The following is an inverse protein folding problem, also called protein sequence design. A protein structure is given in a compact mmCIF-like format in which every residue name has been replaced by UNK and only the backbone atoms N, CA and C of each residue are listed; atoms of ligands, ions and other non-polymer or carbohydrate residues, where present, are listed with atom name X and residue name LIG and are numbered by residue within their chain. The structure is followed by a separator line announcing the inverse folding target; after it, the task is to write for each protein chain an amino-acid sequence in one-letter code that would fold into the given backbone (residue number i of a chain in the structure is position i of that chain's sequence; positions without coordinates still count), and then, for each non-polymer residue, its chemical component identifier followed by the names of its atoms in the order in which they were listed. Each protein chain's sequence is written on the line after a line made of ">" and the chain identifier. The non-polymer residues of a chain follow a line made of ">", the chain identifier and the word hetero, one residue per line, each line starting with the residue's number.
data_IF_974653286300
#
_entry.id   IF_974653286300
#
_cell.length_a   1.000
_cell.length_b   1.000
_cell.length_c   1.000
_cell.angle_alpha   90.00
_cell.angle_beta   90.00
_cell.angle_gamma   90.00
#
_symmetry.space_group_name_H-M   'P 1'
#
loop_
_entity.id
_entity.type
_entity.pdbx_description
1 polymer ?
#
# COMPACT_ATOMS: atom_id res chain seq x y z
N UNK A 1 -1.65 -10.98 8.34
CA UNK A 1 -2.01 -9.98 7.69
C UNK A 1 -2.31 -9.53 6.07
N UNK A 2 -1.37 -10.08 5.03
CA UNK A 2 -2.21 -9.63 4.02
C UNK A 2 -3.38 -10.47 3.85
N UNK A 3 -3.89 -11.57 4.22
CA UNK A 3 -5.53 -11.93 4.14
C UNK A 3 -6.42 -10.59 4.69
N UNK A 4 -6.10 -10.42 5.56
CA UNK A 4 -6.55 -8.97 5.83
C UNK A 4 -6.79 -7.77 4.71
N UNK A 5 -5.44 -7.64 4.50
CA UNK A 5 -5.39 -6.61 3.88
C UNK A 5 -6.74 -6.68 2.23
N UNK A 6 -6.62 -8.38 1.77
CA UNK A 6 -7.86 -8.62 0.82
C UNK A 6 -8.95 -8.31 1.33
N UNK A 7 -9.39 -8.83 2.50
CA UNK A 7 -10.59 -8.62 3.08
C UNK A 7 -10.68 -7.07 3.11
N UNK A 8 -10.33 -6.47 2.88
CA UNK A 8 -10.07 -4.53 3.36
C UNK A 8 -10.53 -4.37 1.87
N UNK A 9 -9.46 -5.22 0.86
CA UNK A 9 -9.99 -4.60 -0.30
C UNK A 9 -11.38 -5.00 -1.37
N UNK A 10 -11.71 -6.23 -0.63
CA UNK A 10 -13.49 -6.68 -0.79
C UNK A 10 -14.30 -5.58 -0.57
N UNK A 11 -14.11 -5.00 0.33
CA UNK A 11 -15.16 -3.46 1.39
C UNK A 11 -15.29 -2.84 -0.16
N UNK A 12 -14.21 -2.60 -1.42
CA UNK A 12 -14.52 -1.54 -2.12
C UNK A 12 -15.02 -2.12 -3.22
N UNK A 13 -15.53 -3.05 -3.16
CA UNK A 13 -16.66 -3.81 -4.30
C UNK A 13 -17.92 -2.87 -4.92
N UNK A 14 -17.89 -2.30 -5.77
CA UNK A 14 -18.96 -1.23 -6.42
C UNK A 14 -18.25 -0.41 -6.08
N UNK A 15 -17.71 0.16 -5.21
CA UNK A 15 -16.97 1.54 -5.08
C UNK A 15 -15.79 2.33 -5.61
N UNK A 16 -15.17 1.73 -6.47
CA UNK A 16 -13.61 2.02 -7.04
C UNK A 16 -13.70 1.99 -8.59
N UNK A 17 -14.70 1.55 -9.30
CA UNK A 17 -14.59 1.80 -10.22
C UNK A 17 -14.12 3.22 -11.39
N UNK A 18 -13.50 3.40 -12.05
CA UNK A 18 -12.83 2.31 -13.21
C UNK A 18 -11.45 1.86 -12.64
N UNK A 19 -11.07 2.07 -10.73
CA UNK A 19 -9.64 1.54 -10.06
C UNK A 19 -9.51 0.53 -9.73
N UNK A 20 -8.21 -0.16 -9.53
CA UNK A 20 -8.50 -1.30 -9.18
C UNK A 20 -9.04 -1.14 -7.09
N UNK A 21 -9.83 -2.46 -6.50
CA UNK A 21 -9.44 -2.60 -5.25
C UNK A 21 -8.38 -3.40 -4.43
N UNK A 22 -8.01 -2.47 -3.58
CA UNK A 22 -6.92 -1.89 -2.77
C UNK A 22 -7.24 -2.04 -1.03
N UNK A 23 -6.70 -2.84 -0.59
CA UNK A 23 -6.38 -2.84 0.57
C UNK A 23 -5.05 -2.96 1.15
N UNK A 24 -5.19 -1.96 2.39
CA UNK A 24 -3.81 -1.63 3.13
C UNK A 24 -3.86 -1.98 4.32
N UNK A 25 -2.95 -3.07 4.83
CA UNK A 25 -2.73 -2.90 6.53
C UNK A 25 -1.31 -2.55 7.02
N UNK A 26 -1.20 -1.53 7.97
CA UNK A 26 0.18 -1.48 8.59
C UNK A 26 0.50 -2.08 10.14
N UNK A 27 1.15 -2.93 10.00
CA UNK A 27 2.00 -3.46 11.14
C UNK A 27 3.27 -2.52 12.12
N UNK A 28 2.85 -1.76 13.16
CA UNK A 28 3.74 -1.46 13.37
C UNK A 28 5.53 -2.09 14.06
N UNK A 29 6.31 -1.69 14.50
CA UNK A 29 7.50 -2.30 15.12
C UNK A 29 7.39 -3.26 16.85
N UNK A 30 6.31 -2.86 16.90
CA UNK A 30 5.69 -3.71 18.44
C UNK A 30 4.54 -4.87 17.62
N UNK A 31 4.57 -5.35 16.01
CA UNK A 31 3.65 -6.23 15.74
C UNK A 31 2.31 -5.81 16.03
N UNK A 32 2.16 -4.88 16.35
CA UNK A 32 0.33 -4.55 16.62
C UNK A 32 -0.16 -3.69 14.99
N UNK A 33 -1.27 -3.42 14.97
CA UNK A 33 -1.46 -2.95 13.71
C UNK A 33 -1.87 -1.68 14.14
N UNK A 34 -1.12 -0.90 13.42
CA UNK A 34 -1.01 0.62 13.50
C UNK A 34 -2.64 1.55 12.36
N UNK A 35 -2.45 0.93 11.23
CA UNK A 35 -4.30 0.97 10.59
C UNK A 35 -4.27 0.25 9.59
N UNK A 36 -5.28 1.15 8.97
CA UNK A 36 -6.00 0.05 8.04
C UNK A 36 -6.74 1.25 6.99
N UNK A 37 -6.13 0.50 5.84
CA UNK A 37 -7.34 1.55 4.78
C UNK A 37 -7.85 0.48 3.27
N UNK A 38 -8.82 1.13 2.61
CA UNK A 38 -9.34 0.68 1.70
C UNK A 38 -9.59 1.79 0.55
N UNK A 39 -8.98 1.70 -0.59
CA UNK A 39 -8.84 2.55 -2.08
C UNK A 39 -11.24 2.45 -1.74
N UNK A 40 -11.40 3.70 -2.18
CA UNK A 40 -12.85 4.10 -2.67
C UNK A 40 -12.55 5.33 -3.53
N UNK A 41 -13.57 5.38 -4.66
CA UNK A 41 -13.09 6.27 -5.42
C UNK A 41 -13.99 7.73 -5.17
N UNK A 42 -14.52 7.83 -4.19
CA UNK A 42 -15.42 8.88 -3.32
C UNK A 42 -14.27 9.65 -2.66
N UNK A 43 -13.47 8.86 -1.90
CA UNK A 43 -12.56 9.40 -1.02
C UNK A 43 -11.24 9.70 -1.88
N UNK A 44 -10.95 9.73 -3.20
CA UNK A 44 -9.96 10.20 -4.03
C UNK A 44 -8.40 9.80 -2.94
N UNK A 45 -8.65 8.73 -2.53
CA UNK A 45 -7.59 8.65 -1.26
C UNK A 45 -7.41 7.15 -1.39
N UNK A 46 -5.85 6.91 -1.88
CA UNK A 46 -5.21 5.58 -2.01
C UNK A 46 -5.24 4.72 -0.46
N UNK A 47 -5.63 3.41 -0.56
CA UNK A 47 -5.80 2.47 0.90
C UNK A 47 -4.35 3.05 1.97
N UNK A 48 -3.32 2.51 0.79
CA UNK A 48 -1.92 3.35 1.68
C UNK A 48 -2.10 4.71 2.14
N UNK A 49 -2.45 5.69 2.09
CA UNK A 49 -2.22 6.77 2.39
C UNK A 49 -3.95 6.53 3.49
N UNK A 50 -4.85 6.47 3.23
CA UNK A 50 -5.70 5.66 4.87
C UNK A 50 -5.16 4.91 5.98
N UNK A 51 -4.51 4.73 5.53
CA UNK A 51 -3.99 3.12 6.57
C UNK A 51 -2.75 4.38 7.30
N UNK A 52 -1.83 5.36 6.58
CA UNK A 52 -0.56 5.92 6.85
C UNK A 52 -1.33 7.24 8.12
N UNK A 53 -2.34 7.53 7.32
CA UNK A 53 -3.30 8.52 7.87
C UNK A 53 -3.55 8.07 9.51
N UNK A 54 -4.42 6.92 9.71
CA UNK A 54 -4.17 6.09 10.73
C UNK A 54 -2.83 6.12 11.53
N UNK A 55 -1.71 5.43 11.04
CA UNK A 55 -1.05 4.83 11.61
C UNK A 55 -0.20 6.06 12.43
N UNK A 56 -0.05 7.34 11.68
CA UNK A 56 0.49 8.47 11.96
C UNK A 56 1.75 8.42 12.58
N UNK A 57 2.85 8.89 13.83
CA UNK A 57 3.81 8.07 14.21
C UNK A 57 4.33 6.50 14.17
N UNK A 58 3.25 5.69 14.43
CA UNK A 58 3.77 4.49 14.46
C UNK A 58 4.08 3.93 13.10
N UNK A 59 3.85 4.60 12.06
CA UNK A 59 4.38 3.88 10.82
C UNK A 59 5.80 3.90 10.40
N UNK A 60 6.76 4.78 11.60
CA UNK A 60 7.95 4.96 11.59
C UNK A 60 8.41 3.34 11.92
N UNK A 61 9.38 3.18 11.34
CA UNK A 61 10.40 1.47 10.97
C UNK A 61 9.01 0.36 10.31
N UNK A 62 7.66 0.62 10.63
CA UNK A 62 6.63 -0.60 10.18
C UNK A 62 6.97 -1.19 8.98
N UNK A 63 6.20 -2.25 8.78
CA UNK A 63 5.77 -3.24 7.88
C UNK A 63 4.71 -2.83 7.24
N UNK A 64 4.32 -3.08 6.12
CA UNK A 64 3.18 -2.42 5.54
C UNK A 64 2.66 -3.63 4.52
N UNK A 65 1.44 -4.32 4.22
CA UNK A 65 0.96 -5.24 4.01
C UNK A 65 -0.57 -4.59 2.48
N UNK A 66 -0.24 -4.45 1.81
CA UNK A 66 -0.77 -3.79 0.27
C UNK A 66 -0.94 -4.99 -0.72
N UNK A 67 -2.44 -4.64 -1.47
CA UNK A 67 -3.07 -5.97 -2.12
C UNK A 67 -2.29 -6.12 -3.43
N UNK A 68 -2.09 -4.54 -3.65
CA UNK A 68 -1.70 -4.88 -5.06
C UNK A 68 -0.07 -4.05 -4.69
N UNK A 69 0.83 -3.98 -5.75
CA UNK A 69 1.56 -2.57 -6.29
C UNK A 69 1.18 -1.31 -5.79
N UNK A 70 2.90 -0.85 -5.06
CA UNK A 70 1.78 1.11 -4.86
C UNK A 70 2.35 1.91 -5.94
N UNK A 71 1.73 2.72 -6.09
CA UNK A 71 1.85 3.27 -7.30
C UNK A 71 2.84 4.27 -7.44
N UNK A 72 3.83 4.62 -8.27
CA UNK A 72 4.81 5.48 -8.27
C UNK A 72 4.67 6.40 -9.34
N UNK A 73 3.75 6.69 -10.18
CA UNK A 73 3.97 7.91 -11.06
C UNK A 73 2.93 8.83 -10.50
N UNK A 74 3.58 10.22 -10.90
CA UNK A 74 2.70 11.48 -10.45
C UNK A 74 1.27 11.52 -11.32
N UNK A 75 0.65 11.64 -10.62
CA UNK A 75 -0.72 11.52 -11.09
C UNK A 75 -1.89 12.62 -10.72
N UNK A 76 -3.31 12.31 -10.07
CA UNK A 76 -3.83 13.01 -9.83
C UNK A 76 -3.75 13.29 -7.95
N UNK A 77 -2.66 12.25 -7.69
CA UNK A 77 -2.24 12.00 -6.31
C UNK A 77 -0.84 11.96 -6.25
N UNK A 78 -0.32 12.54 -5.02
CA UNK A 78 1.29 12.10 -5.34
C UNK A 78 1.13 10.74 -4.98
N UNK A 79 2.50 10.01 -4.98
CA UNK A 79 2.61 8.63 -5.33
C UNK A 79 2.87 7.55 -3.98
N UNK A 80 1.84 6.67 -3.86
CA UNK A 80 1.84 6.32 -2.63
C UNK A 80 3.19 5.28 -2.08
N UNK A 81 3.95 5.15 -3.19
CA UNK A 81 6.04 5.01 -2.74
C UNK A 81 6.15 6.47 -1.72
N UNK A 82 6.05 7.14 -2.56
CA UNK A 82 6.69 8.73 -1.50
C UNK A 82 6.29 9.01 -0.29
N UNK A 83 4.69 8.40 -0.24
CA UNK A 83 4.39 8.25 1.15
C UNK A 83 4.81 7.72 1.94
N UNK A 84 5.32 6.70 1.63
CA UNK A 84 5.86 5.48 2.39
C UNK A 84 7.51 5.80 2.48
N UNK A 85 7.73 6.10 1.72
CA UNK A 85 9.18 6.69 2.36
C UNK A 85 9.45 7.69 3.15
N UNK A 86 8.49 8.86 3.03
CA UNK A 86 8.13 9.94 4.01
C UNK A 86 8.10 9.37 4.99
N UNK A 87 7.24 8.27 5.40
CA UNK A 87 6.71 7.73 6.76
C UNK A 87 7.73 7.00 7.23
N UNK A 88 9.17 6.48 6.53
CA UNK A 88 10.49 5.75 6.85
C UNK A 88 9.96 4.42 7.11
N UNK A 89 9.01 4.07 6.49
CA UNK A 89 8.21 2.22 6.42
C UNK A 89 9.79 1.52 6.33
N UNK A 90 9.90 0.38 7.30
CA UNK A 90 11.05 -0.51 7.22
C UNK A 90 10.77 -1.47 5.77
N UNK A 91 9.39 -2.40 5.74
CA UNK A 91 9.08 -3.02 4.76
C UNK A 91 8.26 -2.89 4.25
N UNK A 92 7.44 -3.14 2.95
CA UNK A 92 6.30 -3.34 2.09
C UNK A 92 6.66 -4.85 1.45
N UNK A 93 5.04 -5.52 1.86
CA UNK A 93 4.70 -6.85 1.44
C UNK A 93 3.53 -6.64 0.50
N UNK A 94 3.59 -7.16 -0.84
CA UNK A 94 2.55 -7.12 -1.69
C UNK A 94 2.74 -8.59 -2.73
N UNK A 95 1.77 -8.86 -2.87
CA UNK A 95 1.73 -10.12 -3.38
C UNK A 95 1.71 -10.31 -5.09
N UNK A 96 0.95 -9.13 -5.85
CA UNK A 96 1.57 -9.15 -7.21
C UNK A 96 1.66 -7.61 -7.48
N UNK A 97 2.53 -7.17 -8.97
CA UNK A 97 2.73 -6.33 -9.57
C UNK A 97 1.78 -5.80 -10.00
N UNK A 98 1.83 -4.21 -10.74
CA UNK A 98 0.70 -3.80 -10.90
C UNK A 98 0.82 -4.04 -12.60
N UNK A 99 -0.59 -4.76 -13.18
CA UNK A 99 -0.73 -4.83 -14.13
C UNK A 99 -0.54 -4.52 -15.40
N UNK A 100 -0.69 -3.22 -15.31
CA UNK A 100 -0.50 -2.19 -16.20
C UNK A 100 1.04 -2.12 -16.31
N UNK A 101 1.33 -2.70 -18.17
CA UNK A 101 2.69 -2.86 -17.98
C UNK A 101 3.25 -1.50 -18.32
N UNK A 102 2.68 -0.26 -18.22
CA UNK A 102 3.59 0.99 -18.74
C UNK A 102 4.28 1.64 -16.54
N UNK A 103 3.65 1.00 -16.12
CA UNK A 103 3.94 1.24 -14.33
C UNK A 103 4.57 -0.12 -13.78
N UNK A 104 4.25 -1.42 -14.32
CA UNK A 104 4.32 -2.18 -13.81
C UNK A 104 6.00 -2.51 -13.09
N UNK A 105 6.40 -3.08 -11.99
CA UNK A 105 7.54 -2.65 -10.92
C UNK A 105 7.98 -1.85 -10.79
N UNK A 106 7.77 -0.71 -11.13
CA UNK A 106 8.31 0.57 -10.93
C UNK A 106 8.15 0.89 -9.42
N UNK A 107 7.36 0.91 -9.03
CA UNK A 107 6.69 1.16 -7.59
C UNK A 107 7.49 0.33 -6.44
N UNK A 108 7.87 -0.73 -7.22
CA UNK A 108 9.04 -1.92 -5.57
C UNK A 108 10.15 -1.00 -6.40
N UNK A 109 10.89 -1.04 -7.78
CA UNK A 109 12.31 -0.52 -7.84
C UNK A 109 12.47 0.43 -7.03
N UNK A 110 11.08 1.64 -6.91
CA UNK A 110 11.49 3.05 -5.93
C UNK A 110 11.66 2.87 -4.84
N UNK A 111 11.38 1.85 -3.79
CA UNK A 111 10.73 1.33 -2.41
C UNK A 111 11.97 1.11 -2.40
N UNK A 112 13.03 0.41 -3.02
CA UNK A 112 14.22 -0.10 -3.09
C UNK A 112 15.26 0.55 -3.13
N UNK A 113 14.85 1.53 -3.94
CA UNK A 113 15.91 2.78 -4.09
C UNK A 113 16.24 3.76 -3.14
N UNK A 114 14.61 3.54 -2.12
CA UNK A 114 14.89 4.17 -0.36
C UNK A 114 15.41 3.19 0.45
N UNK A 115 16.24 2.21 0.16
CA UNK A 115 16.58 1.34 1.50
C UNK A 115 15.32 0.42 2.04
N UNK A 116 13.80 0.72 1.38
CA UNK A 116 12.42 -0.59 1.91
C UNK A 116 13.14 -1.91 1.40
N UNK A 117 13.00 -2.55 2.00
CA UNK A 117 12.97 -4.42 2.07
C UNK A 117 11.29 -4.34 1.11
N UNK A 118 11.79 -4.56 0.15
CA UNK A 118 10.26 -5.12 -0.75
C UNK A 118 10.25 -7.01 -0.78
N UNK A 119 9.25 -7.19 -0.41
CA UNK A 119 8.77 -8.91 -0.39
C UNK A 119 7.35 -9.04 -1.46
N UNK A 120 7.82 -9.82 -2.35
CA UNK A 120 6.86 -10.16 -3.77
C UNK A 120 6.02 -11.59 -3.89
N UNK A 121 5.38 -11.58 -3.94
CA UNK A 121 5.00 -13.77 -4.25
C UNK A 121 4.20 -14.09 -3.69
N UNK A 122 3.49 -13.38 -2.27
CA UNK A 122 3.40 -14.19 -0.81
C UNK A 122 2.23 -14.36 -0.98
N UNK A 123 1.21 -15.35 -0.24
CA UNK A 123 0.06 -16.12 -0.52
C UNK A 123 -0.21 -16.38 -2.50
N UNK A 124 0.09 -17.27 -3.06
CA UNK A 124 0.08 -18.17 -3.73
C UNK A 124 -0.74 -18.88 -3.53
#
# INVERSE_FOLDING_TARGET
>A
MMTRALELAARGVGLVSPGPLVGTVIVDAHGEIAGEGFYTFDQVKHAETIALDQAGTRATAATVYVSLEPHAHHGRTTPCTDALITARIKRVVAPIEDPNPKVSGRGFAHLRQADIEVSTGLLA
#
